data_IF_166428406568
#
_entry.id   IF_166428406568
#
_cell.length_a   1.000
_cell.length_b   1.000
_cell.length_c   1.000
_cell.angle_alpha   90.00
_cell.angle_beta   90.00
_cell.angle_gamma   90.00
#
_symmetry.space_group_name_H-M   'P 1'
#
loop_
_entity.id
_entity.type
_entity.pdbx_description
1 polymer ?
#
# COMPACT_ATOMS: atom_id res chain seq x y z
N UNK A 1 -23.77 -16.17 -13.91
CA UNK A 1 -22.56 -16.40 -13.36
C UNK A 1 -21.59 -15.49 -13.41
N UNK A 2 -21.76 -14.13 -12.34
CA UNK A 2 -21.11 -13.14 -13.12
C UNK A 2 -19.02 -13.54 -12.34
N UNK A 3 -18.63 -13.88 -13.47
CA UNK A 3 -17.03 -13.95 -13.47
C UNK A 3 -16.47 -12.72 -12.73
N UNK A 4 -15.90 -12.98 -11.72
CA UNK A 4 -15.03 -12.13 -10.73
C UNK A 4 -13.45 -11.95 -11.05
N UNK A 5 -13.19 -12.34 -12.45
CA UNK A 5 -11.50 -11.82 -12.55
C UNK A 5 -11.47 -10.43 -12.65
N UNK A 6 -12.05 -9.34 -12.08
CA UNK A 6 -11.78 -7.88 -12.05
C UNK A 6 -10.73 -7.30 -10.39
N UNK A 7 -11.98 -7.83 -9.37
CA UNK A 7 -11.08 -7.55 -8.18
C UNK A 7 -9.38 -7.98 -8.01
N UNK A 8 -9.13 -9.02 -8.59
CA UNK A 8 -8.28 -9.47 -7.94
C UNK A 8 -6.96 -8.69 -8.98
N UNK A 9 -7.51 -8.78 -10.19
CA UNK A 9 -6.36 -8.15 -11.04
C UNK A 9 -6.02 -6.74 -10.58
N UNK A 10 -7.58 -6.04 -10.07
CA UNK A 10 -7.49 -4.52 -9.83
C UNK A 10 -6.35 -4.83 -8.44
N UNK A 11 -6.66 -5.74 -7.40
CA UNK A 11 -5.44 -5.51 -6.65
C UNK A 11 -4.23 -6.05 -6.56
N UNK A 12 -3.60 -6.87 -7.15
CA UNK A 12 -2.37 -6.52 -7.74
C UNK A 12 -1.89 -5.87 -8.29
N UNK A 13 -2.74 -5.13 -9.07
CA UNK A 13 -2.27 -3.94 -9.86
C UNK A 13 -1.51 -2.46 -8.80
N UNK A 14 -2.88 -2.74 -7.81
CA UNK A 14 -3.06 -1.44 -6.86
C UNK A 14 -1.72 -1.76 -5.57
N UNK A 15 -1.54 -2.84 -5.48
CA UNK A 15 -0.26 -3.35 -4.76
C UNK A 15 1.08 -2.81 -5.53
N UNK A 16 1.39 -3.59 -6.63
CA UNK A 16 2.58 -2.99 -7.64
C UNK A 16 2.26 -1.47 -7.60
N UNK A 17 1.19 -0.60 -8.18
CA UNK A 17 1.79 0.99 -8.11
C UNK A 17 1.97 1.10 -6.60
N UNK A 18 1.85 1.04 -5.46
CA UNK A 18 2.12 0.88 -4.25
C UNK A 18 3.32 0.85 -4.23
N UNK A 19 4.33 0.17 -4.34
CA UNK A 19 5.72 -0.45 -4.32
C UNK A 19 6.51 0.62 -5.57
N UNK A 20 6.06 0.93 -6.59
CA UNK A 20 6.70 1.59 -7.75
C UNK A 20 6.51 3.18 -6.99
N UNK A 21 5.27 3.53 -6.12
CA UNK A 21 5.18 5.18 -5.32
C UNK A 21 6.00 4.83 -4.63
N UNK A 22 6.01 3.56 -3.80
CA UNK A 22 7.24 4.15 -2.77
C UNK A 22 8.57 4.22 -2.89
N UNK A 23 9.32 3.55 -3.77
CA UNK A 23 10.71 3.69 -4.49
C UNK A 23 10.68 4.88 -5.03
N UNK A 24 9.81 5.75 -5.95
CA UNK A 24 9.42 7.46 -6.20
C UNK A 24 9.44 7.77 -4.58
N UNK A 25 9.04 7.86 -3.86
CA UNK A 25 8.92 8.49 -2.31
C UNK A 25 10.60 8.19 -2.16
N UNK A 26 11.08 7.33 -1.90
CA UNK A 26 12.86 7.13 -1.34
C UNK A 26 13.48 8.57 -2.21
N UNK A 27 13.40 8.48 -3.41
CA UNK A 27 13.79 8.85 -4.46
C UNK A 27 13.71 10.30 -3.82
N UNK A 28 12.78 10.68 -3.93
CA UNK A 28 12.51 12.45 -3.22
C UNK A 28 12.69 12.66 -2.59
N UNK A 29 13.01 11.99 -1.41
CA UNK A 29 13.30 12.17 -0.08
C UNK A 29 14.75 12.39 0.24
N UNK A 30 15.60 11.46 -0.72
CA UNK A 30 16.80 12.06 -0.29
C UNK A 30 17.12 13.00 -1.49
N UNK A 31 16.60 13.23 -2.46
CA UNK A 31 16.97 14.17 -3.07
C UNK A 31 16.64 15.83 -2.18
N UNK A 32 15.27 15.56 -1.36
CA UNK A 32 15.22 16.84 -0.47
C UNK A 32 15.89 16.57 0.41
N UNK A 33 16.73 15.84 1.04
CA UNK A 33 17.77 15.67 1.82
C UNK A 33 19.20 16.22 1.24
N UNK A 34 19.13 16.34 0.45
CA UNK A 34 20.47 16.39 -0.62
C UNK A 34 20.65 17.98 -0.88
N UNK A 35 19.33 18.38 -1.33
CA UNK A 35 19.10 20.02 -1.06
C UNK A 35 18.91 20.05 0.16
N UNK A 36 19.13 20.29 1.05
CA UNK A 36 18.77 20.93 2.30
C UNK A 36 20.77 20.90 2.86
N UNK A 37 20.94 19.72 2.41
CA UNK A 37 22.92 19.71 2.99
C UNK A 37 23.64 20.67 2.27
N UNK A 38 22.92 20.63 0.19
CA UNK A 38 23.99 21.18 -0.44
C UNK A 38 23.52 22.75 -0.38
N UNK A 39 22.79 23.71 -0.29
CA UNK A 39 22.04 24.94 -0.13
C UNK A 39 21.96 25.66 0.85
N UNK A 40 22.54 25.42 2.38
CA UNK A 40 22.17 26.32 2.96
C UNK A 40 21.99 27.45 3.04
N UNK A 41 22.21 28.63 2.23
CA UNK A 41 22.10 30.07 1.78
C UNK A 41 20.98 30.05 0.65
N UNK A 42 20.15 29.06 0.35
CA UNK A 42 19.12 29.40 -0.44
C UNK A 42 17.54 30.14 0.17
N UNK A 43 16.99 30.74 -0.80
CA UNK A 43 15.75 31.77 -0.50
C UNK A 43 15.16 30.16 0.33
N UNK A 44 14.46 30.24 1.74
CA UNK A 44 13.47 29.89 2.56
C UNK A 44 12.25 29.30 1.78
N UNK A 45 11.74 30.49 0.99
CA UNK A 45 10.34 29.77 -0.23
C UNK A 45 10.69 28.55 -0.50
N UNK A 46 11.85 28.27 -1.11
CA UNK A 46 11.99 27.05 -1.80
C UNK A 46 11.83 25.96 -0.76
N UNK A 47 12.74 25.79 0.46
CA UNK A 47 12.75 25.01 1.32
C UNK A 47 11.31 24.80 2.26
N UNK A 48 10.46 25.56 1.78
CA UNK A 48 9.04 25.72 2.43
C UNK A 48 8.27 24.86 1.32
N UNK A 49 8.12 24.97 0.25
CA UNK A 49 7.44 24.24 -1.18
C UNK A 49 8.16 22.72 -0.78
N UNK A 50 9.42 22.51 -0.59
CA UNK A 50 10.33 21.11 -1.43
C UNK A 50 9.53 20.71 0.09
N UNK A 51 9.38 21.01 1.63
CA UNK A 51 8.65 20.76 2.83
C UNK A 51 7.53 20.71 2.88
N UNK A 52 6.61 21.38 2.06
CA UNK A 52 5.16 22.05 1.57
C UNK A 52 5.39 20.07 0.84
N UNK A 53 5.60 19.41 -0.19
CA UNK A 53 5.63 18.64 -1.03
C UNK A 53 5.74 17.27 -0.54
N UNK A 54 7.66 17.30 0.25
CA UNK A 54 7.31 16.27 1.31
C UNK A 54 6.25 15.21 2.05
N UNK A 55 5.68 16.86 2.54
CA UNK A 55 4.40 16.26 3.67
C UNK A 55 3.26 16.01 2.87
N UNK A 56 2.99 16.35 1.94
CA UNK A 56 1.72 16.18 1.11
C UNK A 56 1.99 14.54 0.76
N UNK A 57 3.37 14.49 -0.01
CA UNK A 57 4.05 13.16 -0.46
C UNK A 57 4.00 11.98 0.94
N UNK A 58 4.35 12.22 1.80
CA UNK A 58 4.03 11.47 2.63
C UNK A 58 2.15 11.09 3.22
N UNK A 59 1.87 12.09 3.02
CA UNK A 59 -0.13 12.14 3.10
C UNK A 59 -0.44 11.40 2.75
N UNK A 60 0.27 11.01 1.50
CA UNK A 60 -0.31 10.11 0.00
C UNK A 60 -0.34 8.92 0.54
N UNK A 61 1.14 8.38 0.57
CA UNK A 61 1.96 6.90 0.97
C UNK A 61 1.22 6.97 2.30
N UNK A 62 1.04 7.40 3.51
CA UNK A 62 0.18 6.96 4.55
C UNK A 62 -0.83 6.79 4.23
N UNK A 63 -1.60 7.59 3.24
CA UNK A 63 -3.34 6.73 2.89
C UNK A 63 -3.15 5.41 2.29
N UNK A 64 -2.22 5.05 0.91
CA UNK A 64 -2.29 4.33 0.48
C UNK A 64 -1.62 2.75 1.64
N UNK A 65 -0.75 3.60 2.51
CA UNK A 65 -0.39 2.10 3.37
C UNK A 65 -1.83 1.67 4.12
N UNK A 66 -2.70 2.73 4.47
CA UNK A 66 -3.95 2.73 5.70
C UNK A 66 -4.74 1.62 4.78
N UNK A 67 -4.84 2.27 3.05
CA UNK A 67 -5.80 1.20 2.49
C UNK A 67 -5.39 0.17 2.43
N UNK A 68 -4.21 -0.31 1.80
CA UNK A 68 -3.71 -1.38 1.69
C UNK A 68 -3.32 -2.52 2.90
N UNK A 69 -3.33 -1.73 4.33
CA UNK A 69 -3.37 -2.65 5.26
C UNK A 69 -5.00 -3.20 5.77
N UNK A 70 -5.68 -1.97 5.40
CA UNK A 70 -7.34 -2.32 5.42
C UNK A 70 -7.91 -3.46 4.91
N UNK A 71 -7.23 -3.56 3.53
CA UNK A 71 -7.33 -4.44 2.67
C UNK A 71 -7.05 -5.50 2.79
N UNK A 72 -5.55 -5.94 2.83
CA UNK A 72 -4.87 -6.96 3.01
C UNK A 72 -5.49 -7.80 4.30
N UNK A 73 -5.25 -7.05 5.28
CA UNK A 73 -5.69 -7.64 6.37
C UNK A 73 -7.34 -7.73 6.96
N UNK A 74 -8.41 -6.82 6.56
CA UNK A 74 -9.78 -7.19 6.37
C UNK A 74 -10.14 -8.59 5.08
N UNK A 75 -9.69 -8.32 4.56
CA UNK A 75 -10.34 -9.24 3.41
C UNK A 75 -9.49 -10.25 3.38
N UNK A 76 -8.23 -10.69 4.28
CA UNK A 76 -7.68 -12.03 4.27
C UNK A 76 -8.66 -12.78 5.37
N UNK A 77 -8.23 -12.20 6.66
CA UNK A 77 -9.57 -12.47 7.65
C UNK A 77 -11.22 -12.99 7.44
N UNK A 78 -11.41 -11.99 6.19
CA UNK A 78 -13.05 -12.50 5.66
C UNK A 78 -13.26 -13.67 4.77
N UNK A 79 -11.78 -13.51 4.20
CA UNK A 79 -11.99 -15.23 3.50
C UNK A 79 -11.71 -16.27 4.28
N UNK A 80 -10.80 -16.31 5.36
CA UNK A 80 -10.79 -17.34 6.03
C UNK A 80 -11.76 -18.02 7.25
N UNK A 81 -12.89 -17.30 7.39
CA UNK A 81 -13.86 -16.94 8.01
C UNK A 81 -15.13 -17.40 7.04
N UNK A 82 -14.99 -17.10 5.79
CA UNK A 82 -15.81 -17.81 5.03
C UNK A 82 -15.44 -19.02 4.46
N UNK A 83 -14.19 -19.43 4.51
CA UNK A 83 -13.43 -20.78 3.75
C UNK A 83 -13.67 -21.48 4.89
N UNK A 84 -13.39 -20.75 6.08
CA UNK A 84 -14.03 -22.00 7.82
C UNK A 84 -15.51 -22.37 7.64
N UNK A 85 -16.21 -21.87 7.25
CA UNK A 85 -17.67 -21.63 6.89
C UNK A 85 -18.32 -22.67 5.64
N UNK A 86 -17.56 -22.23 4.36
CA UNK A 86 -17.32 -23.47 3.25
C UNK A 86 -16.61 -25.02 3.47
N UNK A 87 -16.01 -24.79 4.58
CA UNK A 87 -15.05 -26.05 4.99
C UNK A 87 -16.02 -26.99 5.35
N UNK A 88 -17.06 -28.10 5.01
CA UNK A 88 -18.42 -28.01 5.02
C UNK A 88 -17.34 -29.89 6.02
N UNK A 89 -18.36 -30.07 6.68
CA UNK A 89 -18.64 -31.14 7.56
C UNK A 89 -17.98 -32.73 7.18
N UNK A 90 -17.95 -32.48 5.74
CA UNK A 90 -17.36 -33.70 4.75
C UNK A 90 -16.15 -33.69 4.98
N UNK A 91 -15.80 -32.63 4.58
CA UNK A 91 -13.62 -32.48 4.22
C UNK A 91 -12.98 -32.67 5.53
N UNK A 92 -13.68 -32.38 6.62
CA UNK A 92 -12.75 -33.19 7.50
C UNK A 92 -13.25 -34.23 8.19
N UNK A 93 -14.58 -35.24 7.87
CA UNK A 93 -14.29 -36.80 7.84
C UNK A 93 -13.62 -37.58 6.92
N UNK A 94 -12.94 -36.95 5.89
CA UNK A 94 -12.55 -37.41 4.85
C UNK A 94 -11.21 -37.37 4.51
N UNK A 95 -10.47 -36.81 6.19
CA UNK A 95 -9.02 -37.54 6.17
C UNK A 95 -9.38 -38.47 6.69
N UNK A 96 -8.08 -39.33 6.34
CA UNK A 96 -7.59 -40.41 6.69
C UNK A 96 -6.36 -40.25 7.30
N UNK A 97 -6.16 -41.10 8.99
CA UNK A 97 -5.38 -40.91 10.06
C UNK A 97 -3.96 -41.00 9.08
#
# INVERSE_FOLDING_TARGET
>A
MPDTPSINVTFGAVFDGFILSLMLYGITCCQTIQYYYYFPKDKMYLKFLVALTWLMDSLQQAFLVHLLWHYLIILRHTQDVEASSRANWSLILCRPR
#
